data_IF_201914799192
#
_entry.id   IF_201914799192
#
_cell.length_a   1.000
_cell.length_b   1.000
_cell.length_c   1.000
_cell.angle_alpha   90.00
_cell.angle_beta   90.00
_cell.angle_gamma   90.00
#
_symmetry.space_group_name_H-M   'P 1'
#
loop_
_entity.id
_entity.type
_entity.pdbx_description
1 polymer ?
#
# COMPACT_ATOMS: atom_id res chain seq x y z
N UNK A 1 4.73 -2.82 -11.20
CA UNK A 1 5.10 -1.77 -11.22
C UNK A 1 4.68 -0.90 -9.97
N UNK A 2 6.25 -0.45 -9.63
CA UNK A 2 6.29 0.38 -8.06
C UNK A 2 6.08 1.69 -8.57
N UNK A 3 5.10 2.01 -9.67
CA UNK A 3 4.85 3.73 -9.21
C UNK A 3 4.29 4.59 -7.68
N UNK A 4 3.11 3.71 -7.18
CA UNK A 4 3.07 4.59 -5.89
C UNK A 4 4.38 4.81 -5.06
N UNK A 5 4.94 3.63 -5.18
CA UNK A 5 6.32 3.84 -4.32
C UNK A 5 7.42 5.42 -4.32
N UNK A 6 6.98 5.88 -5.58
CA UNK A 6 7.76 6.91 -6.55
C UNK A 6 7.65 8.47 -5.78
N UNK A 7 9.33 8.84 -5.88
CA UNK A 7 8.57 10.15 -5.81
C UNK A 7 7.58 11.29 -6.41
N UNK A 8 7.03 12.07 -6.28
CA UNK A 8 5.89 12.55 -6.72
C UNK A 8 6.29 13.30 -7.82
N UNK A 9 7.49 13.50 -7.97
CA UNK A 9 8.32 14.56 -9.00
C UNK A 9 8.95 13.72 -10.24
N UNK A 10 9.33 12.66 -10.20
CA UNK A 10 9.39 11.10 -10.48
C UNK A 10 8.64 10.31 -11.11
N UNK A 11 7.20 10.25 -10.75
CA UNK A 11 6.35 9.26 -11.36
C UNK A 11 6.02 9.29 -12.64
N UNK A 12 6.15 10.61 -13.42
CA UNK A 12 5.93 10.85 -14.21
C UNK A 12 6.76 10.12 -15.57
N UNK A 13 7.95 10.39 -15.48
CA UNK A 13 9.29 9.76 -15.85
C UNK A 13 9.73 8.34 -15.96
N UNK A 14 9.25 7.78 -14.69
CA UNK A 14 9.10 6.50 -14.41
C UNK A 14 8.39 6.23 -15.22
N UNK A 15 6.88 6.52 -15.51
CA UNK A 15 5.69 5.62 -15.74
C UNK A 15 6.31 5.33 -17.47
N UNK A 16 7.08 7.06 -18.16
CA UNK A 16 6.98 6.98 -19.34
C UNK A 16 8.23 6.01 -20.01
N UNK A 17 9.05 5.77 -19.45
CA UNK A 17 9.99 4.57 -19.35
C UNK A 17 9.55 3.77 -18.91
N UNK A 18 8.61 3.01 -18.47
CA UNK A 18 7.77 1.52 -18.30
C UNK A 18 7.06 1.14 -19.32
N UNK A 19 6.18 2.17 -19.90
CA UNK A 19 5.27 2.21 -21.22
C UNK A 19 6.54 1.98 -22.47
N UNK A 20 7.52 2.27 -22.57
CA UNK A 20 8.29 2.60 -23.38
C UNK A 20 9.13 1.30 -23.69
N UNK A 21 9.48 0.66 -22.50
CA UNK A 21 10.57 -0.99 -22.41
C UNK A 21 9.36 -2.34 -22.04
N UNK A 22 8.30 -1.61 -21.98
CA UNK A 22 6.88 -2.98 -22.27
C UNK A 22 6.48 -3.30 -23.65
N UNK A 23 6.04 -4.51 -23.38
CA UNK A 23 5.91 -5.54 -24.90
C UNK A 23 5.01 -4.67 -25.43
N UNK A 24 4.54 -4.73 -26.51
CA UNK A 24 3.61 -4.46 -27.20
C UNK A 24 2.06 -4.79 -27.07
N UNK A 25 1.68 -6.09 -26.08
CA UNK A 25 0.75 -6.35 -25.72
C UNK A 25 0.20 -5.42 -24.36
N UNK A 26 0.72 -5.17 -23.72
CA UNK A 26 0.58 -4.54 -23.16
C UNK A 26 0.43 -2.82 -23.09
N UNK A 27 0.26 -2.35 -24.09
CA UNK A 27 0.31 -1.03 -24.97
C UNK A 27 -0.93 -0.60 -24.08
N UNK A 28 -2.16 -1.45 -24.61
CA UNK A 28 -3.43 -1.12 -24.15
C UNK A 28 -3.70 -0.59 -22.69
N UNK A 29 -3.22 -1.32 -21.86
CA UNK A 29 -2.85 -1.36 -20.60
C UNK A 29 -2.34 0.21 -20.23
N UNK A 30 -1.20 0.58 -20.53
CA UNK A 30 -1.00 1.71 -20.10
C UNK A 30 -1.31 2.87 -20.82
N UNK A 31 -1.95 2.46 -22.27
CA UNK A 31 -3.05 3.71 -22.18
C UNK A 31 -4.08 4.24 -21.39
N UNK A 32 -4.59 2.99 -20.75
CA UNK A 32 -6.23 3.65 -19.94
C UNK A 32 -5.12 3.51 -18.21
N UNK A 33 -4.09 3.41 -18.32
CA UNK A 33 -3.70 3.51 -17.15
C UNK A 33 -3.13 5.15 -16.79
N UNK A 34 -2.47 5.81 -18.33
CA UNK A 34 -2.40 7.34 -18.36
C UNK A 34 -3.13 7.80 -18.42
N UNK A 35 -4.49 7.42 -19.13
CA UNK A 35 -5.79 8.72 -19.40
C UNK A 35 -6.57 8.34 -18.14
N UNK A 36 -6.66 7.60 -17.28
CA UNK A 36 -7.35 7.48 -15.92
C UNK A 36 -6.16 7.58 -14.85
N UNK A 37 -5.31 7.37 -14.73
CA UNK A 37 -4.22 7.54 -13.14
C UNK A 37 -3.25 8.53 -13.15
N UNK A 38 -3.00 8.84 -14.43
CA UNK A 38 -1.91 9.75 -14.85
C UNK A 38 -2.47 10.78 -14.84
N UNK A 39 -3.96 10.81 -15.71
CA UNK A 39 -3.90 12.38 -16.15
C UNK A 39 -5.24 12.69 -15.24
N UNK A 40 -6.08 12.03 -15.24
CA UNK A 40 -7.89 12.47 -14.39
C UNK A 40 -7.48 12.31 -12.71
N UNK A 41 -6.59 11.20 -12.31
CA UNK A 41 -6.68 10.87 -10.59
C UNK A 41 -5.27 11.63 -10.10
N UNK A 42 -5.49 12.57 -9.16
CA UNK A 42 -3.84 13.17 -8.78
C UNK A 42 -3.51 12.32 -8.11
N UNK A 43 -1.76 12.44 -8.23
CA UNK A 43 -1.04 11.30 -7.70
C UNK A 43 -0.93 11.31 -6.22
N UNK A 44 -1.71 12.39 -5.02
CA UNK A 44 -1.45 12.00 -3.92
C UNK A 44 -2.75 11.40 -3.06
N UNK A 45 -3.59 10.72 -3.98
CA UNK A 45 -4.65 10.01 -3.88
C UNK A 45 -4.15 8.33 -3.61
N UNK A 46 -2.98 8.18 -4.80
CA UNK A 46 -2.94 7.21 -4.88
C UNK A 46 -1.06 6.91 -4.48
N UNK A 47 -0.47 7.91 -4.70
CA UNK A 47 1.34 7.50 -3.82
C UNK A 47 1.25 7.59 -3.01
N UNK A 48 1.85 6.39 -2.20
CA UNK A 48 2.00 6.46 -1.34
C UNK A 48 3.51 6.54 -0.31
N UNK A 49 4.68 6.77 -1.54
CA UNK A 49 6.07 7.32 -1.27
C UNK A 49 5.65 7.86 0.19
N UNK A 50 5.57 8.44 0.30
CA UNK A 50 5.47 10.02 1.61
C UNK A 50 4.61 9.22 2.72
N UNK A 51 4.39 8.39 2.42
CA UNK A 51 3.14 7.84 3.84
C UNK A 51 4.06 6.42 4.84
N UNK A 52 3.99 7.29 6.24
CA UNK A 52 4.35 5.92 7.10
C UNK A 52 3.86 4.75 6.59
N UNK A 53 2.96 4.48 6.73
CA UNK A 53 1.93 3.49 6.39
C UNK A 53 1.74 3.07 5.01
N UNK A 54 2.37 1.97 4.36
CA UNK A 54 2.24 2.00 2.52
C UNK A 54 1.59 0.98 1.94
N UNK A 55 0.81 0.78 3.02
CA UNK A 55 0.24 -0.78 2.54
C UNK A 55 -1.67 -0.19 3.65
N UNK A 56 -2.73 -1.41 2.58
CA UNK A 56 -3.72 -1.24 3.38
C UNK A 56 -3.87 -2.56 4.01
N UNK A 57 -2.90 -3.28 4.32
CA UNK A 57 -2.80 -4.84 5.34
C UNK A 57 -3.66 -4.20 6.65
N UNK A 58 -3.98 -3.09 7.25
CA UNK A 58 -4.68 -3.07 8.40
C UNK A 58 -6.46 -3.59 8.02
N UNK A 59 -6.26 -2.63 7.20
CA UNK A 59 -8.03 -2.08 6.42
C UNK A 59 -7.92 -3.67 6.24
N UNK A 60 -7.05 -4.82 5.24
CA UNK A 60 -7.36 -5.78 4.91
C UNK A 60 -7.90 -6.89 5.71
N UNK A 61 -6.96 -6.71 6.83
CA UNK A 61 -6.82 -7.72 8.30
C UNK A 61 -7.90 -7.18 9.13
N UNK A 62 -8.46 -6.03 8.80
CA UNK A 62 -9.63 -5.61 9.67
C UNK A 62 -10.71 -6.19 8.98
N UNK A 63 -10.97 -6.08 7.43
CA UNK A 63 -12.50 -6.99 6.48
C UNK A 63 -12.15 -8.34 7.12
N UNK A 64 -11.00 -8.54 6.87
CA UNK A 64 -10.74 -10.23 6.53
C UNK A 64 -11.34 -11.38 7.83
N UNK A 65 -11.46 -10.30 9.08
CA UNK A 65 -11.53 -10.54 10.67
C UNK A 65 -12.96 -10.48 10.75
N UNK A 66 -13.83 -9.31 10.12
CA UNK A 66 -15.38 -9.01 10.23
C UNK A 66 -16.02 -10.09 9.51
N UNK A 67 -15.65 -10.18 7.98
CA UNK A 67 -16.15 -11.26 7.36
C UNK A 67 -15.98 -12.79 8.08
N UNK A 68 -15.14 -12.88 8.71
CA UNK A 68 -14.89 -14.17 9.57
C UNK A 68 -15.56 -14.63 10.67
N UNK A 69 -16.36 -12.89 11.30
CA UNK A 69 -17.12 -13.23 12.32
C UNK A 69 -18.82 -13.18 11.53
N UNK A 70 -18.64 -12.54 10.58
CA UNK A 70 -20.38 -12.47 10.06
C UNK A 70 -20.86 -13.40 9.82
N UNK A 71 -19.68 -14.66 9.73
CA UNK A 71 -20.06 -16.29 9.15
C UNK A 71 -20.94 -16.58 8.15
N UNK A 72 -21.24 -15.56 7.34
CA UNK A 72 -22.80 -15.37 6.06
C UNK A 72 -22.12 -14.67 5.08
N UNK A 73 -22.28 -14.60 4.35
CA UNK A 73 -22.46 -13.89 2.60
C UNK A 73 -23.13 -12.71 3.10
N UNK A 74 -24.63 -13.15 3.43
CA UNK A 74 -25.94 -12.31 3.67
C UNK A 74 -26.62 -12.11 4.78
N UNK A 75 -25.36 -11.44 6.01
CA UNK A 75 -26.25 -11.29 7.46
C UNK A 75 -27.18 -10.26 7.30
N UNK A 76 -29.18 -11.18 7.69
CA UNK A 76 -29.72 -9.90 7.77
C UNK A 76 -29.23 -8.76 8.87
N UNK A 77 -30.22 -7.87 8.52
CA UNK A 77 -29.64 -6.42 9.57
C UNK A 77 -29.36 -6.65 10.73
N UNK A 78 -29.88 -7.05 11.92
CA UNK A 78 -29.93 -7.56 13.02
C UNK A 78 -29.11 -8.28 13.53
N UNK A 79 -28.32 -9.20 12.61
CA UNK A 79 -26.95 -10.12 12.51
C UNK A 79 -25.60 -9.05 11.98
N UNK A 80 -25.65 -8.33 11.44
CA UNK A 80 -24.41 -7.25 10.93
C UNK A 80 -24.43 -6.55 12.23
N UNK A 81 -25.68 -5.76 12.68
CA UNK A 81 -25.43 -4.43 13.80
C UNK A 81 -24.86 -5.58 14.89
N UNK A 82 -25.49 -6.51 15.08
CA UNK A 82 -24.40 -7.19 16.10
C UNK A 82 -23.01 -6.97 15.99
N UNK A 83 -23.44 -8.05 15.46
CA UNK A 83 -21.37 -8.07 14.76
C UNK A 83 -20.77 -6.48 15.03
N UNK A 84 -21.09 -5.68 14.61
CA UNK A 84 -20.62 -4.33 14.48
C UNK A 84 -20.70 -3.58 15.71
N UNK A 85 -21.45 -4.13 16.55
CA UNK A 85 -21.21 -3.24 18.33
C UNK A 85 -19.90 -4.53 18.83
N UNK A 86 -19.99 -6.18 18.28
CA UNK A 86 -18.72 -7.00 18.98
C UNK A 86 -17.62 -6.16 18.50
N UNK A 87 -17.11 -5.79 17.05
CA UNK A 87 -16.08 -5.20 16.78
C UNK A 87 -15.86 -4.04 17.06
N UNK A 88 -16.76 -2.95 17.85
CA UNK A 88 -16.47 -1.59 18.65
C UNK A 88 -16.36 -1.97 19.86
N UNK A 89 -16.41 -3.30 20.50
CA UNK A 89 -15.92 -3.37 21.84
C UNK A 89 -14.40 -3.71 21.86
N UNK A 90 -13.93 -4.52 20.52
CA UNK A 90 -12.92 -5.05 20.68
C UNK A 90 -12.03 -3.73 20.07
N UNK A 91 -12.55 -3.00 19.17
CA UNK A 91 -11.57 -1.64 19.23
C UNK A 91 -11.40 -0.76 20.37
N UNK A 92 -12.37 -0.63 20.82
CA UNK A 92 -11.85 0.16 22.63
C UNK A 92 -11.13 -0.70 23.29
N UNK A 93 -11.33 -1.83 23.79
CA UNK A 93 -10.17 -3.02 24.20
C UNK A 93 -8.92 -2.54 23.68
N UNK A 94 -8.65 -2.69 22.20
CA UNK A 94 -7.55 -2.42 21.82
C UNK A 94 -6.86 -0.92 21.90
N UNK A 95 -8.12 -0.06 21.84
CA UNK A 95 -7.38 1.47 22.20
C UNK A 95 -7.15 1.34 23.68
N UNK A 96 -7.71 1.03 24.51
CA UNK A 96 -7.16 1.30 26.02
C UNK A 96 -6.39 0.36 26.27
N UNK A 97 -5.73 -0.82 26.02
CA UNK A 97 -4.37 -1.22 25.82
C UNK A 97 -3.49 -0.65 25.28
N UNK A 98 -3.80 0.12 23.97
CA UNK A 98 -2.75 1.06 23.48
C UNK A 98 -1.91 2.08 24.42
N UNK A 99 -3.28 2.61 24.97
CA UNK A 99 -3.12 3.73 25.86
C UNK A 99 -2.32 3.68 27.20
N UNK A 100 -2.32 2.36 27.31
CA UNK A 100 -1.65 1.50 28.68
C UNK A 100 -0.13 1.62 28.16
N UNK A 101 -0.17 1.59 26.76
CA UNK A 101 1.52 1.68 26.40
C UNK A 101 2.02 0.25 25.79
N UNK A 102 0.69 -0.60 25.81
CA UNK A 102 1.25 -2.00 25.67
C UNK A 102 0.26 -2.00 23.86
N UNK A 103 1.44 -1.47 23.04
CA UNK A 103 1.04 -1.75 21.75
C UNK A 103 1.55 -2.51 21.01
N UNK A 104 1.12 -3.33 20.33
CA UNK A 104 1.05 -4.45 19.25
C UNK A 104 3.01 -4.18 18.09
N UNK A 105 3.76 -4.65 18.82
CA UNK A 105 4.97 -4.24 17.67
C UNK A 105 4.37 -4.91 16.13
N UNK A 106 5.37 -4.53 15.07
CA UNK A 106 4.92 -4.48 14.34
C UNK A 106 5.98 -5.93 13.96
N UNK A 107 5.35 -6.96 12.93
CA UNK A 107 6.37 -8.11 12.85
C UNK A 107 7.96 -7.73 12.31
N UNK A 108 8.75 -8.45 12.79
CA UNK A 108 10.24 -8.20 12.05
C UNK A 108 10.02 -8.34 10.73
N UNK A 109 9.65 -8.86 9.89
CA UNK A 109 9.21 -9.03 8.52
C UNK A 109 9.12 -7.70 7.93
N UNK A 110 8.13 -7.13 8.46
CA UNK A 110 7.48 -5.45 8.55
C UNK A 110 8.75 -4.94 8.31
N UNK A 111 9.03 -4.22 9.71
CA UNK A 111 10.29 -3.59 9.99
C UNK A 111 11.31 -3.73 9.04
N UNK A 112 11.76 -4.60 9.03
CA UNK A 112 12.60 -5.16 7.82
C UNK A 112 12.71 -4.65 6.52
N UNK A 113 11.28 -4.63 6.10
CA UNK A 113 10.97 -4.22 4.69
C UNK A 113 10.57 -2.71 4.92
N UNK A 114 10.19 -2.18 5.93
CA UNK A 114 9.95 -1.24 6.26
C UNK A 114 11.83 0.22 6.21
N UNK A 115 12.66 -0.94 6.49
CA UNK A 115 13.82 -0.23 6.58
C UNK A 115 14.79 -0.28 5.28
N UNK A 116 14.69 -1.48 4.83
CA UNK A 116 14.65 -1.51 3.05
C UNK A 116 14.31 -0.46 2.52
N UNK A 117 12.99 0.00 2.32
CA UNK A 117 12.54 1.04 1.84
C UNK A 117 12.81 2.23 1.96
N UNK A 118 13.36 2.61 2.95
CA UNK A 118 14.19 3.78 3.78
C UNK A 118 15.28 3.82 3.27
N UNK A 119 15.75 2.77 3.70
CA UNK A 119 17.37 3.10 2.99
C UNK A 119 17.56 3.16 1.62
N UNK A 120 16.88 2.47 0.71
CA UNK A 120 16.62 2.62 -1.04
C UNK A 120 16.19 4.35 -1.20
N UNK A 121 15.38 4.61 -0.77
CA UNK A 121 14.55 6.38 -0.64
C UNK A 121 16.15 6.91 -0.31
N UNK A 122 16.55 6.85 0.50
CA UNK A 122 17.58 7.68 1.18
C UNK A 122 19.00 8.08 0.22
N UNK A 123 19.36 6.66 -0.29
CA UNK A 123 20.32 6.44 -1.42
C UNK A 123 19.94 7.24 -2.92
N UNK A 124 18.21 7.50 -2.95
CA UNK A 124 17.99 7.81 -4.00
C UNK A 124 17.85 9.49 -3.97
N UNK A 125 17.34 10.03 -2.78
CA UNK A 125 17.79 11.43 -2.20
C UNK A 125 18.84 11.77 -2.27
N UNK A 126 19.54 11.22 -1.74
CA UNK A 126 21.63 11.18 -1.97
C UNK A 126 22.02 11.28 -3.10
N UNK A 127 21.45 11.24 -4.57
CA UNK A 127 21.57 10.59 -5.74
C UNK A 127 22.55 9.77 -5.93
N UNK A 128 23.07 8.84 -4.90
CA UNK A 128 23.62 7.73 -4.86
C UNK A 128 23.33 6.57 -5.88
N UNK A 129 22.37 6.83 -6.41
CA UNK A 129 21.46 5.61 -7.38
C UNK A 129 20.72 6.39 -8.22
N UNK A 130 20.46 5.69 -9.73
CA UNK A 130 19.59 6.62 -10.35
C UNK A 130 18.10 6.01 -10.47
N UNK A 131 17.17 7.01 -11.24
CA UNK A 131 16.01 6.39 -11.36
C UNK A 131 15.43 5.20 -11.58
N UNK A 132 16.01 4.43 -12.82
CA UNK A 132 15.89 3.23 -13.15
C UNK A 132 16.26 1.95 -11.96
N UNK A 133 17.55 2.20 -11.24
CA UNK A 133 18.27 1.45 -10.50
C UNK A 133 17.28 1.74 -9.22
N UNK A 134 16.40 2.64 -9.19
CA UNK A 134 15.54 2.96 -7.75
C UNK A 134 14.53 2.18 -8.08
N UNK A 135 13.65 2.17 -9.19
CA UNK A 135 12.44 1.27 -9.93
C UNK A 135 13.00 -0.26 -9.50
N UNK A 136 14.18 -0.28 -10.54
CA UNK A 136 14.31 -1.70 -10.23
C UNK A 136 14.49 -2.23 -9.05
N UNK A 137 14.96 -2.04 -7.96
CA UNK A 137 15.31 -2.24 -7.04
C UNK A 137 13.77 -2.22 -5.79
N UNK A 138 13.13 -1.07 -5.89
CA UNK A 138 11.99 -1.36 -5.40
C UNK A 138 10.79 -2.16 -6.56
N UNK A 139 10.97 -2.36 -7.59
CA UNK A 139 10.13 -3.61 -8.05
C UNK A 139 10.36 -5.01 -7.63
N UNK A 140 11.82 -5.19 -7.28
CA UNK A 140 12.33 -6.73 -6.49
C UNK A 140 11.78 -6.78 -5.03
N UNK A 141 11.71 -5.55 -4.71
CA UNK A 141 11.01 -5.80 -3.12
C UNK A 141 10.25 -6.00 -2.70
N UNK A 142 8.80 -5.28 -3.74
CA UNK A 142 7.71 -5.87 -3.71
C UNK A 142 6.92 -6.87 -4.58
N UNK A 143 7.82 -7.19 -5.70
CA UNK A 143 7.32 -8.39 -6.36
C UNK A 143 7.61 -9.70 -5.92
N UNK A 144 8.30 -9.92 -5.05
CA UNK A 144 8.50 -11.55 -4.36
C UNK A 144 7.24 -11.98 -3.31
N UNK A 145 6.26 -11.87 -3.83
CA UNK A 145 5.03 -12.79 -3.49
C UNK A 145 5.28 -14.36 -4.06
#
# INVERSE_FOLDING_TARGET
MALPLMPLEDVQRAFETLSEEAPVELQPFFEYFEDWWMKKVPFRLWNVSNLKVKTNNNVESWHSRFNKRIEKNHPNFWSFVNTLKQEEVHFRQQLIHGNSGKLKKASKKTCTMQDKLKELRRRYDEQTIKLNEYHNELSKLIGTK
#
